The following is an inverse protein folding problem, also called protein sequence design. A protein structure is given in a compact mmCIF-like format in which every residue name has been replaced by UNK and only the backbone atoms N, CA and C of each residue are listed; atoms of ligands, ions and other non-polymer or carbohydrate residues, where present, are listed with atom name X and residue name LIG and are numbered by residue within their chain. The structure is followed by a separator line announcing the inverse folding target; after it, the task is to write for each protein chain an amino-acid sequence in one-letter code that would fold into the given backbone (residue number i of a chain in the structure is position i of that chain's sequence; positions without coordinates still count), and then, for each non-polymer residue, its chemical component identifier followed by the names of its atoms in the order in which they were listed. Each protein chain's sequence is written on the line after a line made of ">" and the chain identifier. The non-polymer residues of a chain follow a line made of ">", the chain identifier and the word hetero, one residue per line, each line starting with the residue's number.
data_IF_985548361860
#
_entry.id   IF_985548361860
#
_cell.length_a   1.000
_cell.length_b   1.000
_cell.length_c   1.000
_cell.angle_alpha   90.00
_cell.angle_beta   90.00
_cell.angle_gamma   90.00
#
_symmetry.space_group_name_H-M   'P 1'
#
loop_
_entity.id
_entity.type
_entity.pdbx_description
1 polymer ?
#
# COMPACT_ATOMS: atom_id res chain seq x y z
N UNK A 1 -0.32 6.80 13.29
CA UNK A 1 -1.35 6.19 12.25
C UNK A 1 -2.29 5.38 12.53
N UNK A 2 -2.57 5.33 14.12
CA UNK A 2 -3.43 4.21 14.08
C UNK A 2 -4.93 4.02 14.00
N UNK A 3 -4.87 6.07 13.46
CA UNK A 3 -6.07 5.78 13.30
C UNK A 3 -6.51 5.50 11.45
N UNK A 4 -5.75 5.86 10.86
CA UNK A 4 -6.04 5.19 9.44
C UNK A 4 -6.21 3.60 8.95
N UNK A 5 -5.04 2.60 9.83
CA UNK A 5 -5.08 1.68 9.64
C UNK A 5 -7.13 1.23 10.80
N UNK A 6 -7.15 1.74 11.34
CA UNK A 6 -8.91 1.65 12.16
C UNK A 6 -9.93 1.96 11.32
N UNK A 7 -9.30 2.94 10.58
CA UNK A 7 -10.65 3.83 9.65
C UNK A 7 -10.78 2.47 8.34
N UNK A 8 -9.58 2.50 7.98
CA UNK A 8 -10.11 1.40 6.97
C UNK A 8 -10.43 -0.37 6.70
N UNK A 9 -10.71 -0.41 8.59
CA UNK A 9 -10.97 -1.80 8.90
C UNK A 9 -12.10 -1.55 9.06
N UNK A 10 -12.51 -0.57 9.47
CA UNK A 10 -14.00 0.04 9.61
C UNK A 10 -14.80 0.37 8.46
N UNK A 11 -14.20 0.50 7.42
CA UNK A 11 -14.72 0.87 6.01
C UNK A 11 -14.81 -0.58 5.56
N UNK A 12 -14.06 -1.75 5.31
CA UNK A 12 -14.05 -3.16 5.02
C UNK A 12 -14.98 -4.01 5.62
N UNK A 13 -15.29 -3.70 7.18
CA UNK A 13 -16.09 -4.57 8.06
C UNK A 13 -18.04 -3.51 7.58
N UNK A 14 -17.81 -2.83 7.09
CA UNK A 14 -18.98 -1.59 6.68
C UNK A 14 -19.75 -2.36 5.16
N UNK A 15 -18.11 -2.25 4.27
CA UNK A 15 -18.43 -3.09 3.24
C UNK A 15 -18.64 -4.66 3.15
N UNK A 16 -18.34 -5.19 3.97
CA UNK A 16 -18.51 -6.45 4.01
C UNK A 16 -20.28 -6.94 4.59
N UNK A 17 -20.26 -5.76 5.40
CA UNK A 17 -22.03 -6.24 5.62
C UNK A 17 -22.98 -5.45 5.19
N UNK A 18 -22.34 -4.66 4.12
CA UNK A 18 -23.25 -3.88 2.98
C UNK A 18 -22.73 -3.74 1.90
N UNK A 19 -22.46 -3.97 0.80
CA UNK A 19 -21.46 -4.03 -0.56
C UNK A 19 -22.20 -2.31 -1.09
N UNK A 20 -23.11 -1.54 -0.57
CA UNK A 20 -23.43 -0.08 -0.88
C UNK A 20 -22.41 0.54 -0.01
N UNK A 21 -21.60 0.55 1.32
CA UNK A 21 -20.79 1.07 1.98
C UNK A 21 -19.54 0.55 1.37
N UNK A 22 -19.28 0.04 0.04
CA UNK A 22 -17.75 0.18 -0.77
C UNK A 22 -17.32 1.42 -0.91
N UNK A 23 -18.24 2.30 -1.17
CA UNK A 23 -17.97 3.68 -1.83
C UNK A 23 -16.66 4.70 -1.00
N UNK A 24 -16.58 4.46 0.54
CA UNK A 24 -16.08 5.41 1.45
C UNK A 24 -14.48 4.20 1.26
N UNK A 25 -14.80 3.12 0.91
CA UNK A 25 -13.22 2.11 0.39
C UNK A 25 -12.43 2.87 -1.31
N UNK A 26 -13.55 2.93 -2.52
CA UNK A 26 -13.72 3.91 -3.49
C UNK A 26 -13.17 5.17 -3.26
N UNK A 27 -13.80 5.89 -2.48
CA UNK A 27 -13.36 7.37 -2.26
C UNK A 27 -11.72 7.62 -1.62
N UNK A 28 -12.01 6.82 -0.79
CA UNK A 28 -10.14 6.82 -0.35
C UNK A 28 -9.43 6.28 -1.25
N UNK A 29 -9.23 5.25 -2.11
CA UNK A 29 -8.10 5.08 -3.02
C UNK A 29 -8.14 5.12 -4.23
N UNK A 30 -9.23 5.74 -4.53
CA UNK A 30 -9.18 6.18 -6.37
C UNK A 30 -8.01 6.51 -7.14
N UNK A 31 -8.09 7.59 -6.45
CA UNK A 31 -6.86 8.85 -7.19
C UNK A 31 -5.33 8.48 -6.45
N UNK A 32 -5.59 7.02 -6.16
CA UNK A 32 -3.58 6.69 -5.52
C UNK A 32 -3.57 5.57 -6.88
N UNK A 33 -4.82 4.54 -6.97
CA UNK A 33 -5.21 3.54 -8.03
C UNK A 33 -4.91 3.98 -9.60
N UNK A 34 -5.97 4.84 -9.51
CA UNK A 34 -6.28 6.00 -10.91
C UNK A 34 -4.49 6.19 -11.43
N UNK A 35 -3.92 7.01 -10.30
CA UNK A 35 -2.38 7.45 -11.02
C UNK A 35 -1.28 6.36 -10.58
N UNK A 36 -1.63 5.18 -10.33
CA UNK A 36 -0.78 3.69 -10.55
C UNK A 36 -0.91 3.65 -12.03
N UNK A 37 -2.18 3.45 -11.94
CA UNK A 37 -2.67 2.64 -13.13
C UNK A 37 -1.92 3.54 -14.50
N UNK A 38 -2.19 4.65 -14.66
CA UNK A 38 -2.14 5.90 -15.58
C UNK A 38 -0.82 5.74 -16.23
N UNK A 39 0.00 5.70 -15.49
CA UNK A 39 1.39 6.19 -15.35
C UNK A 39 1.89 4.55 -16.24
N UNK A 40 0.99 3.42 -16.51
CA UNK A 40 1.50 2.35 -16.84
C UNK A 40 0.48 2.37 -17.88
N UNK A 41 -0.68 2.66 -18.39
CA UNK A 41 -1.56 2.93 -19.71
C UNK A 41 -1.09 3.60 -20.54
N UNK A 42 -1.53 3.27 -21.81
CA UNK A 42 -0.93 4.08 -23.14
C UNK A 42 -2.11 6.02 -23.17
N UNK A 43 -3.16 5.63 -22.66
CA UNK A 43 -4.24 6.81 -22.77
C UNK A 43 -5.30 7.10 -21.50
N UNK A 44 -5.61 7.95 -21.32
CA UNK A 44 -6.60 8.69 -20.26
C UNK A 44 -7.98 7.04 -20.11
N UNK A 45 -8.16 6.74 -21.13
CA UNK A 45 -9.56 5.75 -21.71
C UNK A 45 -8.77 4.60 -20.74
N UNK A 46 -7.91 4.25 -21.61
CA UNK A 46 -7.41 2.75 -21.14
C UNK A 46 -7.09 2.79 -18.94
N UNK A 47 -6.77 4.28 -18.64
CA UNK A 47 -6.45 3.95 -17.33
C UNK A 47 -7.65 4.33 -16.43
N UNK A 48 -8.80 4.60 -16.91
CA UNK A 48 -10.29 4.85 -16.25
C UNK A 48 -10.55 3.69 -16.40
N UNK A 49 -10.72 2.58 -17.97
CA UNK A 49 -11.60 1.65 -17.30
C UNK A 49 -10.92 0.62 -16.51
N UNK A 50 -9.08 0.25 -16.88
CA UNK A 50 -8.32 -0.31 -15.77
C UNK A 50 -8.81 -0.16 -14.14
N UNK A 51 -8.91 1.47 -14.03
CA UNK A 51 -9.24 1.56 -12.57
C UNK A 51 -10.48 1.31 -12.39
N UNK A 52 -12.09 0.98 -12.70
CA UNK A 52 -12.78 0.46 -12.95
C UNK A 52 -13.22 -0.56 -12.11
N UNK A 53 -12.25 -1.26 -13.40
CA UNK A 53 -12.47 -2.67 -13.19
C UNK A 53 -11.76 -3.22 -12.44
N UNK A 54 -10.67 -2.65 -11.45
CA UNK A 54 -9.77 -2.75 -10.23
C UNK A 54 -10.83 -2.83 -8.92
N UNK A 55 -12.20 -1.77 -8.72
CA UNK A 55 -13.05 -1.15 -8.02
C UNK A 55 -14.10 -2.18 -8.46
N UNK A 56 -14.55 -2.83 -9.31
CA UNK A 56 -15.36 -3.89 -9.40
C UNK A 56 -14.98 -5.15 -9.11
N UNK A 57 -13.36 -5.92 -9.16
CA UNK A 57 -12.72 -6.98 -8.85
C UNK A 57 -12.86 -6.63 -7.06
N UNK A 58 -12.84 -5.21 -6.94
CA UNK A 58 -12.44 -5.54 -5.46
C UNK A 58 -13.61 -5.21 -4.52
N UNK A 59 -14.70 -4.90 -5.31
CA UNK A 59 -16.14 -4.79 -4.94
C UNK A 59 -16.72 -6.22 -4.75
N UNK A 60 -16.76 -7.42 -5.98
CA UNK A 60 -17.09 -8.80 -5.77
C UNK A 60 -15.93 -9.65 -5.20
N UNK A 61 -14.67 -9.18 -4.54
CA UNK A 61 -13.78 -9.69 -4.00
C UNK A 61 -13.79 -9.55 -2.51
N UNK A 62 -14.61 -8.43 -1.84
CA UNK A 62 -14.29 -7.61 -0.50
C UNK A 62 -15.04 -8.61 0.85
N UNK A 63 -16.06 -9.44 0.06
CA UNK A 63 -16.57 -10.56 1.20
C UNK A 63 -16.26 -11.83 1.85
N UNK A 64 -14.69 -12.16 0.68
CA UNK A 64 -13.47 -12.56 1.48
C UNK A 64 -12.58 -12.48 1.79
N UNK A 65 -12.14 -10.93 1.77
CA UNK A 65 -11.33 -9.88 2.40
C UNK A 65 -11.21 -10.72 3.55
N UNK A 66 -10.00 -11.21 4.24
CA UNK A 66 -9.05 -11.13 5.16
C UNK A 66 -7.92 -10.02 5.70
N UNK A 67 -8.36 -9.87 6.92
CA UNK A 67 -7.04 -8.93 7.48
C UNK A 67 -5.86 -9.86 7.81
N UNK A 68 -4.89 -10.07 6.92
CA UNK A 68 -3.46 -10.98 7.24
C UNK A 68 -2.10 -9.75 7.53
N UNK A 69 -2.43 -8.80 7.87
CA UNK A 69 -1.32 -7.77 8.56
C UNK A 69 -1.01 -6.79 7.29
N UNK A 70 -1.56 -6.84 6.15
CA UNK A 70 -1.28 -5.96 4.97
C UNK A 70 -2.46 -4.89 4.68
N UNK A 71 -1.58 -3.90 4.76
CA UNK A 71 -2.55 -2.40 4.59
C UNK A 71 -3.87 -2.86 3.57
N UNK A 72 -4.83 -2.13 3.46
CA UNK A 72 -6.24 -2.70 2.34
C UNK A 72 -5.49 -1.77 0.80
N UNK A 73 -4.82 -0.86 0.79
CA UNK A 73 -4.09 -0.22 -0.34
C UNK A 73 -3.16 -1.27 -0.74
N UNK A 74 -2.81 -2.37 -0.48
CA UNK A 74 -1.82 -3.06 -0.56
C UNK A 74 -2.59 -4.62 -1.72
N UNK A 75 -3.81 -4.47 -0.96
CA UNK A 75 -4.61 -5.49 -1.67
C UNK A 75 -4.96 -5.59 -3.22
N UNK A 76 -5.57 -3.73 -3.13
CA UNK A 76 -6.11 -2.78 -4.04
C UNK A 76 -5.01 -2.92 -5.22
N UNK A 77 -3.28 -2.37 -4.85
CA UNK A 77 -2.89 -2.58 -5.68
C UNK A 77 -2.80 -3.99 -6.63
N UNK A 78 -2.35 -4.82 -5.73
CA UNK A 78 -2.14 -6.49 -6.28
C UNK A 78 -3.18 -6.37 -7.22
N UNK A 79 -4.57 -6.08 -6.93
CA UNK A 79 -5.81 -6.08 -7.93
C UNK A 79 -5.28 -4.83 -8.94
N UNK A 80 -4.57 -4.30 -9.02
CA UNK A 80 -4.50 -3.31 -9.76
C UNK A 80 -3.41 -3.90 -10.91
N UNK A 81 -2.38 -4.63 -10.43
CA UNK A 81 -1.43 -5.44 -10.97
C UNK A 81 -1.88 -6.06 -12.12
N UNK A 82 -2.90 -6.98 -11.40
CA UNK A 82 -3.31 -7.66 -12.52
C UNK A 82 -3.82 -7.49 -13.81
N UNK A 83 -4.67 -6.71 -13.38
CA UNK A 83 -5.76 -6.22 -14.33
C UNK A 83 -4.94 -5.68 -15.28
N UNK A 84 -3.98 -4.41 -14.86
CA UNK A 84 -2.82 -4.20 -16.16
C UNK A 84 -2.00 -5.51 -16.83
N UNK A 85 -1.88 -6.17 -16.07
CA UNK A 85 -1.12 -7.70 -16.65
C UNK A 85 -2.06 -8.13 -17.66
N UNK A 86 -3.88 -8.50 -17.75
CA UNK A 86 -4.37 -8.76 -18.31
C UNK A 86 -4.24 -7.97 -19.61
N UNK A 87 -4.92 -6.45 -19.34
CA UNK A 87 -4.70 -5.60 -20.29
C UNK A 87 -3.76 -5.57 -21.08
N UNK A 88 -2.75 -5.76 -20.92
CA UNK A 88 -1.54 -5.91 -21.49
C UNK A 88 -1.04 -7.19 -22.35
N UNK A 89 -1.58 -8.27 -22.07
CA UNK A 89 -1.76 -9.64 -22.64
C UNK A 89 -3.25 -9.73 -23.95
N UNK A 90 -3.65 -8.95 -23.48
CA UNK A 90 -4.80 -8.99 -24.36
C UNK A 90 -4.54 -8.25 -25.35
N UNK A 91 -3.43 -7.14 -25.54
CA UNK A 91 -3.02 -5.96 -26.28
C UNK A 91 -2.33 -6.72 -27.32
N UNK A 92 -1.34 -7.61 -26.79
CA UNK A 92 -0.59 -8.44 -27.29
C UNK A 92 -1.27 -9.43 -27.95
N UNK A 93 -2.19 -9.92 -27.87
CA UNK A 93 -2.88 -10.99 -29.00
C UNK A 93 -3.38 -10.19 -29.68
N UNK A 94 -4.21 -8.97 -29.59
CA UNK A 94 -5.16 -8.44 -30.62
C UNK A 94 -3.55 -7.57 -31.65
N UNK A 95 -3.00 -7.68 -31.16
CA UNK A 95 -1.86 -6.22 -32.24
C UNK A 95 -0.54 -7.21 -33.20
N UNK A 96 -0.21 -8.33 -32.52
CA UNK A 96 0.77 -8.74 -32.84
C UNK A 96 1.67 -8.03 -32.86
N UNK A 97 1.79 -7.08 -31.96
CA UNK A 97 3.06 -6.06 -31.13
C UNK A 97 3.12 -6.66 -30.41
N UNK A 98 4.80 -6.54 -29.71
CA UNK A 98 5.58 -6.61 -28.32
C UNK A 98 4.78 -5.76 -27.48
N UNK A 99 4.30 -5.70 -26.72
CA UNK A 99 3.64 -5.15 -25.56
C UNK A 99 5.03 -3.66 -25.47
N UNK A 100 4.74 -2.87 -25.21
CA UNK A 100 5.61 -1.62 -24.56
C UNK A 100 5.69 -2.29 -23.22
N UNK A 101 6.94 -2.43 -22.26
CA UNK A 101 7.00 -2.43 -21.07
C UNK A 101 5.70 -2.81 -20.24
N UNK A 102 5.65 -3.99 -20.27
CA UNK A 102 5.03 -4.99 -19.20
C UNK A 102 5.82 -4.71 -17.96
N UNK A 103 5.12 -3.95 -16.95
CA UNK A 103 6.03 -3.69 -16.02
C UNK A 103 7.54 -4.34 -15.35
N UNK A 104 8.31 -4.24 -15.60
CA UNK A 104 9.67 -5.16 -14.77
C UNK A 104 9.13 -6.16 -13.80
N UNK A 105 9.74 -7.01 -13.70
CA UNK A 105 9.26 -7.52 -12.21
C UNK A 105 9.84 -6.72 -11.00
N UNK A 106 10.82 -6.10 -11.05
CA UNK A 106 10.96 -4.97 -10.22
C UNK A 106 10.59 -4.27 -9.79
N UNK A 107 9.51 -3.80 -10.64
CA UNK A 107 8.49 -2.51 -10.17
C UNK A 107 7.55 -3.43 -9.34
N UNK A 108 6.85 -4.54 -9.63
CA UNK A 108 6.34 -5.49 -8.92
C UNK A 108 7.11 -6.16 -7.53
N UNK A 109 8.64 -6.28 -7.66
CA UNK A 109 9.35 -6.73 -6.44
C UNK A 109 8.93 -5.38 -5.86
N UNK A 110 9.35 -3.89 -6.38
CA UNK A 110 9.30 -3.03 -5.62
C UNK A 110 7.60 -2.76 -4.69
N UNK A 111 6.57 -2.65 -5.30
CA UNK A 111 5.31 -2.89 -4.60
C UNK A 111 5.70 -3.90 -3.59
N UNK A 112 6.03 -4.97 -3.68
CA UNK A 112 5.91 -6.14 -2.79
C UNK A 112 6.85 -5.82 -1.33
N UNK A 113 7.99 -5.28 -1.71
CA UNK A 113 9.03 -4.91 -1.13
C UNK A 113 8.66 -3.85 -0.14
N UNK A 114 8.03 -3.17 -0.41
CA UNK A 114 7.46 -1.54 -0.13
C UNK A 114 6.26 -1.83 0.97
N UNK A 115 5.26 -3.41 0.07
CA UNK A 115 4.39 -3.53 1.54
C UNK A 115 4.56 -4.81 2.43
N UNK A 116 5.93 -5.69 2.11
CA UNK A 116 6.72 -6.20 3.48
C UNK A 116 7.21 -5.12 4.34
N UNK A 117 7.95 -3.86 3.90
CA UNK A 117 8.36 -3.02 4.37
C UNK A 117 7.72 -2.21 6.00
N UNK A 118 5.96 -2.09 5.16
CA UNK A 118 4.94 -1.96 5.77
C UNK A 118 4.79 -2.74 6.50
N UNK A 119 4.62 -3.76 6.16
CA UNK A 119 3.74 -4.62 7.39
C UNK A 119 5.05 -5.09 8.67
N UNK A 120 6.28 -5.06 8.35
CA UNK A 120 7.70 -4.79 9.32
C UNK A 120 7.44 -3.17 10.00
N UNK A 121 7.14 -2.49 9.38
CA UNK A 121 6.82 -1.12 10.18
C UNK A 121 5.75 -1.49 10.74
N UNK A 122 4.48 -1.81 10.95
CA UNK A 122 3.23 -2.16 11.66
C UNK A 122 3.79 -2.83 13.13
N UNK A 123 4.34 -4.11 12.99
CA UNK A 123 5.24 -4.84 13.94
C UNK A 123 5.73 -4.17 14.88
N UNK A 124 6.70 -2.98 14.86
CA UNK A 124 7.49 -2.44 15.49
C UNK A 124 6.84 -2.25 16.79
N UNK A 125 7.14 -2.23 18.58
CA UNK A 125 6.62 -1.07 19.02
C UNK A 125 6.54 -0.09 19.38
N UNK A 126 4.85 -0.04 19.61
CA UNK A 126 4.21 1.31 19.47
C UNK A 126 5.49 3.07 19.47
N UNK A 127 6.38 3.08 20.38
CA UNK A 127 7.45 4.03 20.38
C UNK A 127 8.14 3.79 19.17
N UNK A 128 8.65 3.02 18.99
CA UNK A 128 9.75 2.93 17.70
C UNK A 128 8.71 3.25 15.72
N UNK A 129 7.67 2.72 16.31
CA UNK A 129 6.45 2.83 14.97
C UNK A 129 6.43 4.18 14.62
N UNK A 130 6.16 4.85 15.94
CA UNK A 130 6.15 6.37 15.92
C UNK A 130 7.16 7.22 15.82
N UNK A 131 8.58 6.79 15.62
CA UNK A 131 9.67 7.51 15.52
C UNK A 131 10.36 7.52 14.59
N UNK A 132 9.71 5.77 13.60
CA UNK A 132 10.02 5.93 12.63
C UNK A 132 8.97 6.90 11.27
N UNK A 133 7.87 7.02 11.53
CA UNK A 133 6.63 7.47 10.92
C UNK A 133 7.12 8.98 10.95
N UNK A 134 7.59 9.54 12.19
CA UNK A 134 7.61 11.24 12.27
C UNK A 134 9.22 11.48 11.61
N UNK A 135 9.89 10.69 11.95
CA UNK A 135 11.36 10.82 11.20
C UNK A 135 11.21 10.77 9.32
N UNK A 136 10.54 9.62 9.17
CA UNK A 136 10.90 9.50 7.47
C UNK A 136 9.76 9.46 6.76
N UNK A 137 8.50 9.58 7.28
CA UNK A 137 7.11 9.82 6.25
C UNK A 137 6.86 11.58 6.90
N UNK A 138 7.04 12.16 7.99
CA UNK A 138 6.78 13.26 8.50
C UNK A 138 7.75 14.33 8.17
N UNK A 139 8.82 13.92 7.81
CA UNK A 139 10.14 14.19 7.49
C UNK A 139 10.60 15.55 8.87
N UNK A 140 10.23 15.09 9.70
CA UNK A 140 10.08 15.66 11.50
C UNK A 140 11.77 15.50 11.70
N UNK A 141 12.18 16.31 12.26
CA UNK A 141 13.65 16.49 13.07
C UNK A 141 13.97 15.51 14.64
N UNK A 142 14.73 15.12 14.93
CA UNK A 142 15.27 14.24 16.04
C UNK A 142 14.51 15.23 17.53
N UNK A 143 14.31 16.80 17.16
CA UNK A 143 13.92 17.45 18.25
C UNK A 143 12.53 18.18 18.34
N UNK A 144 12.04 18.05 17.27
CA UNK A 144 10.62 17.67 16.81
C UNK A 144 10.27 16.74 17.63
N UNK A 145 10.39 15.05 16.99
CA UNK A 145 10.06 14.64 17.48
C UNK A 145 10.01 14.03 19.01
N UNK A 146 11.26 14.56 20.00
CA UNK A 146 11.59 14.42 21.08
C UNK A 146 10.63 15.62 21.59
N UNK A 147 10.15 16.75 21.28
CA UNK A 147 8.99 17.35 21.89
C UNK A 147 7.76 16.75 21.39
N UNK A 148 7.43 16.08 20.89
CA UNK A 148 6.19 15.82 20.34
C UNK A 148 6.10 14.73 20.63
N UNK A 149 6.72 13.59 21.30
CA UNK A 149 6.56 12.80 22.30
C UNK A 149 6.37 13.13 24.21
N UNK A 150 7.04 13.97 24.19
CA UNK A 150 8.02 14.19 25.30
C UNK A 150 9.22 13.16 26.06
N UNK A 151 9.79 13.16 25.31
CA UNK A 151 11.10 12.28 25.48
C UNK A 151 12.43 13.46 25.19
N UNK A 152 13.73 12.87 26.03
CA UNK A 152 15.10 13.30 25.56
C UNK A 152 15.58 13.10 24.00
N UNK A 153 15.85 14.21 22.96
CA UNK A 153 16.40 13.43 22.33
C UNK A 153 17.28 12.52 22.07
N UNK A 154 18.46 12.33 22.90
CA UNK A 154 18.98 10.98 23.36
C UNK A 154 18.30 9.46 23.11
N UNK A 155 16.92 9.95 23.92
CA UNK A 155 15.96 8.54 23.65
C UNK A 155 15.25 8.50 22.29
N UNK A 156 15.02 9.28 21.63
CA UNK A 156 14.18 9.21 20.05
C UNK A 156 15.87 8.59 19.01
N UNK A 157 17.35 9.09 19.62
CA UNK A 157 17.82 8.22 18.60
C UNK A 157 17.93 6.82 18.51
N UNK A 158 17.94 6.52 20.36
CA UNK A 158 17.72 5.25 20.84
C UNK A 158 16.71 4.27 19.98
N UNK A 159 15.62 4.96 19.99
CA UNK A 159 14.33 4.27 19.67
C UNK A 159 14.25 4.38 18.29
N UNK A 160 14.59 4.84 17.31
CA UNK A 160 15.26 5.11 15.81
C UNK A 160 16.08 4.27 15.44
N UNK A 161 17.43 3.59 16.45
CA UNK A 161 18.46 2.58 15.79
C UNK A 161 17.41 1.17 16.30
N UNK A 162 16.66 1.55 17.26
CA UNK A 162 16.02 -0.01 17.62
C UNK A 162 14.86 -0.54 16.63
N UNK A 163 14.57 0.60 16.32
CA UNK A 163 13.57 0.45 15.43
C UNK A 163 13.93 0.14 13.64
N UNK A 164 15.08 0.40 13.65
CA UNK A 164 16.07 0.26 12.12
C UNK A 164 16.69 -1.22 12.40
N UNK A 165 17.46 -1.51 13.67
CA UNK A 165 17.48 -3.08 13.85
C UNK A 165 16.58 -4.21 13.66
N UNK A 166 15.31 -3.68 14.56
CA UNK A 166 13.95 -4.87 14.49
C UNK A 166 13.48 -5.02 12.74
N UNK A 167 13.38 -4.07 12.37
CA UNK A 167 12.81 -3.70 10.61
C UNK A 167 13.89 -4.21 9.80
N UNK A 168 15.01 -4.39 10.20
CA UNK A 168 16.45 -5.33 9.42
C UNK A 168 16.08 -6.99 9.41
N UNK A 169 16.22 -7.38 11.28
CA UNK A 169 16.27 -8.54 11.20
C UNK A 169 14.33 -9.08 10.70
N UNK A 170 13.82 -8.35 10.87
CA UNK A 170 12.35 -9.34 10.06
C UNK A 170 12.51 -9.00 8.54
N UNK A 171 13.04 -8.17 7.80
CA UNK A 171 13.34 -8.32 6.61
C UNK A 171 14.19 -9.11 6.15
N UNK A 172 14.95 -9.52 7.16
CA UNK A 172 16.43 -10.47 6.75
C UNK A 172 16.48 -11.83 7.40
N UNK A 173 15.24 -12.48 7.40
CA UNK A 173 14.62 -14.03 7.34
C UNK A 173 15.20 -14.48 6.36
N UNK A 174 16.02 -14.75 6.09
CA UNK A 174 15.83 -16.02 4.79
C UNK A 174 18.04 -16.27 4.75
N UNK A 175 18.29 -16.96 5.19
CA UNK A 175 19.33 -17.49 5.09
C UNK A 175 19.27 -18.76 3.89
#
# INVERSE_FOLDING_TARGET
>A
MTQTTEDDRLLIEAAQADPARFVGIYERYVDRIYAFVRRRTENRAAAEDITSQVFEQALGAIGRFEWRGAPVVAWLFRIASNALADHWRERARDAQVIPPDVPDPGELEDIDRRIALYQHVEQLPELQRQVIQMRFVEEKSIREVATALDRSEGAVKQLQLRALESLRKSMGGHD
#
